data_IF_363856353336
#
_entry.id   IF_363856353336
#
_cell.length_a   1.000
_cell.length_b   1.000
_cell.length_c   1.000
_cell.angle_alpha   90.00
_cell.angle_beta   90.00
_cell.angle_gamma   90.00
#
_symmetry.space_group_name_H-M   'P 1'
#
loop_
_entity.id
_entity.type
_entity.pdbx_description
1 polymer ?
#
# COMPACT_ATOMS: atom_id res chain seq x y z
N UNK A 1 6.82 82.62 -61.32
CA UNK A 1 6.59 81.28 -61.81
C UNK A 1 6.79 80.53 -60.12
N UNK A 2 6.12 79.90 -59.43
CA UNK A 2 5.83 78.59 -58.70
C UNK A 2 5.11 77.73 -58.83
N UNK A 3 5.11 76.70 -59.40
CA UNK A 3 4.59 75.59 -59.04
C UNK A 3 4.69 74.71 -57.96
N UNK A 4 3.41 75.31 -56.95
CA UNK A 4 3.32 73.54 -55.86
C UNK A 4 3.14 72.21 -56.36
N UNK A 5 3.62 71.59 -55.51
CA UNK A 5 4.22 70.51 -55.80
C UNK A 5 3.03 69.87 -54.68
N UNK A 6 2.10 69.09 -54.78
CA UNK A 6 1.21 68.79 -53.70
C UNK A 6 2.09 66.89 -53.71
N UNK A 7 2.41 66.37 -52.69
CA UNK A 7 2.98 65.50 -52.46
C UNK A 7 2.56 64.23 -52.56
N UNK A 8 2.00 63.11 -53.52
CA UNK A 8 1.23 61.73 -53.72
C UNK A 8 1.99 61.18 -52.22
N UNK A 9 1.05 60.89 -51.76
CA UNK A 9 1.39 59.81 -50.55
C UNK A 9 1.70 58.58 -51.50
N UNK A 10 2.47 57.78 -50.99
CA UNK A 10 3.46 56.38 -51.55
C UNK A 10 2.41 55.24 -51.32
N UNK A 11 1.63 54.95 -51.96
CA UNK A 11 0.94 54.22 -52.02
C UNK A 11 1.29 52.84 -52.29
N UNK A 12 2.66 52.98 -53.06
CA UNK A 12 3.32 51.57 -53.39
C UNK A 12 4.29 50.96 -52.23
N UNK A 13 4.72 52.34 -51.13
CA UNK A 13 5.19 52.07 -49.68
C UNK A 13 4.47 50.94 -49.09
N UNK A 14 3.23 51.01 -49.35
CA UNK A 14 1.91 50.11 -48.62
C UNK A 14 1.34 48.93 -48.89
N UNK A 15 1.56 48.75 -50.42
CA UNK A 15 1.40 47.36 -50.76
C UNK A 15 2.94 46.49 -50.64
N UNK A 16 3.73 46.99 -50.51
CA UNK A 16 4.77 46.31 -50.66
C UNK A 16 5.47 45.87 -48.61
N UNK A 17 4.48 46.64 -47.57
CA UNK A 17 4.67 46.41 -46.58
C UNK A 17 4.48 45.18 -45.55
N UNK A 18 5.44 43.78 -45.65
CA UNK A 18 5.68 42.71 -44.93
C UNK A 18 5.65 43.11 -43.70
N UNK A 19 5.52 44.33 -42.73
CA UNK A 19 5.62 44.34 -41.51
C UNK A 19 4.67 43.11 -40.56
N UNK A 20 3.71 43.15 -41.35
CA UNK A 20 2.43 42.28 -40.64
C UNK A 20 2.61 40.93 -40.53
N UNK A 21 3.49 40.71 -42.12
CA UNK A 21 3.50 38.92 -42.29
C UNK A 21 3.96 37.95 -41.09
N UNK A 22 4.40 38.65 -40.21
CA UNK A 22 5.56 37.86 -39.08
C UNK A 22 4.32 37.62 -38.16
N UNK A 23 3.52 38.79 -37.50
CA UNK A 23 2.71 38.63 -36.68
C UNK A 23 1.72 37.88 -37.14
N UNK A 24 1.03 37.87 -38.54
CA UNK A 24 0.17 36.79 -39.08
C UNK A 24 0.66 35.78 -38.42
N UNK A 25 1.58 34.97 -38.78
CA UNK A 25 2.09 33.45 -38.88
C UNK A 25 2.65 33.70 -37.25
N UNK A 26 2.46 34.46 -36.63
CA UNK A 26 3.03 34.05 -35.45
C UNK A 26 1.56 34.08 -34.53
N UNK A 27 0.53 34.79 -34.88
CA UNK A 27 -0.78 34.49 -34.50
C UNK A 27 -1.43 33.16 -34.73
N UNK A 28 -1.28 32.94 -35.96
CA UNK A 28 -1.47 31.37 -36.17
C UNK A 28 -0.70 30.31 -35.70
N UNK A 29 0.58 30.49 -35.33
CA UNK A 29 1.61 29.61 -34.56
C UNK A 29 1.16 29.90 -32.90
N UNK A 30 0.87 30.75 -32.21
CA UNK A 30 0.35 30.87 -31.40
C UNK A 30 -1.07 29.94 -31.04
N UNK A 31 -1.87 29.62 -31.46
CA UNK A 31 -2.94 28.71 -31.25
C UNK A 31 -2.34 27.22 -30.85
N UNK A 32 -1.62 26.57 -32.07
CA UNK A 32 -1.54 24.92 -31.49
C UNK A 32 0.09 25.12 -30.27
N UNK A 33 0.59 26.73 -29.70
CA UNK A 33 1.00 26.74 -28.59
C UNK A 33 0.26 26.87 -26.83
N UNK A 34 -0.19 27.70 -27.25
CA UNK A 34 -1.50 28.13 -26.42
C UNK A 34 -2.47 26.49 -26.03
N UNK A 35 -3.02 25.90 -26.78
CA UNK A 35 -3.62 24.32 -26.76
C UNK A 35 -2.58 23.50 -26.46
N UNK A 36 -1.23 23.71 -26.64
CA UNK A 36 -0.66 22.66 -26.04
C UNK A 36 -0.39 22.83 -24.41
N UNK A 37 0.02 24.18 -24.35
CA UNK A 37 0.11 24.30 -22.94
C UNK A 37 -0.65 24.02 -21.52
N UNK A 38 -2.45 24.32 -22.38
CA UNK A 38 -3.79 24.06 -21.87
C UNK A 38 -3.73 22.32 -22.17
N UNK A 39 -3.07 21.75 -22.94
CA UNK A 39 -3.36 20.10 -22.25
C UNK A 39 -2.47 20.31 -21.46
N UNK A 40 -0.97 20.57 -21.19
CA UNK A 40 -0.36 20.52 -20.41
C UNK A 40 -0.62 20.63 -18.62
N UNK A 41 -1.30 21.98 -18.45
CA UNK A 41 -2.01 22.11 -17.35
C UNK A 41 -3.31 21.16 -16.96
N UNK A 42 -4.26 20.72 -18.03
CA UNK A 42 -4.99 19.81 -17.49
C UNK A 42 -4.81 18.33 -17.17
N UNK A 43 -3.85 18.34 -17.93
CA UNK A 43 -3.48 17.07 -17.66
C UNK A 43 -2.52 16.67 -16.62
N UNK A 44 -1.69 17.91 -16.11
CA UNK A 44 -1.17 18.09 -14.78
C UNK A 44 -2.58 18.16 -13.84
N UNK A 45 -3.49 18.72 -13.96
CA UNK A 45 -4.56 18.88 -13.07
C UNK A 45 -5.06 16.80 -12.88
N UNK A 46 -5.22 16.57 -13.59
CA UNK A 46 -5.91 15.29 -14.10
C UNK A 46 -4.99 13.97 -13.20
N UNK A 47 -3.68 14.33 -13.14
CA UNK A 47 -2.66 13.71 -12.59
C UNK A 47 -2.64 13.76 -11.05
N UNK A 48 -2.79 15.27 -10.68
CA UNK A 48 -2.96 15.26 -9.79
C UNK A 48 -4.33 14.62 -8.67
N UNK A 49 -5.36 14.94 -9.13
CA UNK A 49 -6.39 14.09 -9.25
C UNK A 49 -6.27 12.52 -9.10
N UNK A 50 -5.55 12.06 -9.82
CA UNK A 50 -5.56 10.10 -9.61
C UNK A 50 -4.60 9.97 -8.40
N UNK A 51 -3.41 10.60 -8.18
CA UNK A 51 -2.38 10.75 -6.92
C UNK A 51 -3.48 10.57 -5.68
N UNK A 52 -4.37 11.71 -5.78
CA UNK A 52 -5.22 11.39 -4.53
C UNK A 52 -6.72 10.80 -4.24
N UNK A 53 -6.82 9.97 -5.77
CA UNK A 53 -8.11 9.18 -6.28
C UNK A 53 -7.38 7.65 -5.57
N UNK A 54 -5.90 7.75 -6.43
CA UNK A 54 -4.99 6.16 -5.57
C UNK A 54 -5.26 5.96 -4.32
N UNK A 55 -4.49 7.21 -3.74
CA UNK A 55 -4.25 7.31 -1.88
C UNK A 55 -5.49 7.23 -1.15
N UNK A 56 -6.37 7.47 -1.88
CA UNK A 56 -8.13 7.04 -1.16
C UNK A 56 -8.23 5.63 -1.68
N UNK A 57 -7.75 4.98 -2.70
CA UNK A 57 -8.51 3.36 -3.11
C UNK A 57 -7.55 3.16 -2.39
N UNK A 58 -6.27 3.26 -1.89
CA UNK A 58 -5.33 2.31 -1.27
C UNK A 58 -5.54 2.14 0.32
N UNK A 59 -5.98 3.22 1.02
CA UNK A 59 -6.45 2.90 2.31
C UNK A 59 -7.27 2.47 2.69
N UNK A 60 -8.58 2.46 1.06
CA UNK A 60 -9.95 1.73 1.47
C UNK A 60 -9.48 0.51 1.75
N UNK A 61 -8.44 -0.17 0.23
CA UNK A 61 -8.22 -1.69 0.44
C UNK A 61 -7.72 -2.14 1.76
N UNK A 62 -6.74 -1.05 2.18
CA UNK A 62 -6.06 -1.58 3.63
C UNK A 62 -7.15 -1.89 4.99
N UNK A 63 -8.04 -0.90 5.09
CA UNK A 63 -8.98 -1.14 5.71
C UNK A 63 -9.44 -2.02 5.72
N UNK A 64 -10.00 -2.13 4.75
CA UNK A 64 -10.92 -3.41 4.37
C UNK A 64 -10.19 -4.88 4.27
N UNK A 65 -9.17 -4.73 3.97
CA UNK A 65 -8.35 -6.07 4.35
C UNK A 65 -7.87 -6.00 5.50
N UNK A 66 -7.92 -5.70 6.56
CA UNK A 66 -7.91 -5.98 7.90
C UNK A 66 -8.83 -6.42 8.79
N UNK A 67 -9.79 -6.70 7.85
CA UNK A 67 -10.85 -6.78 8.45
C UNK A 67 -11.22 -8.48 8.07
N UNK A 68 -10.54 -9.71 7.97
CA UNK A 68 -10.96 -10.75 6.63
C UNK A 68 -11.97 -11.28 7.10
N UNK A 69 -12.14 -11.15 7.87
CA UNK A 69 -13.81 -12.39 8.87
C UNK A 69 -15.08 -11.39 8.66
N UNK A 70 -15.31 -10.18 8.31
CA UNK A 70 -16.21 -9.73 8.04
C UNK A 70 -16.88 -10.07 6.46
N UNK A 71 -18.46 -9.92 6.82
CA UNK A 71 -19.10 -10.36 5.55
C UNK A 71 -19.22 -8.77 4.46
N UNK A 72 -19.13 -9.46 3.16
CA UNK A 72 -18.92 -8.54 1.93
C UNK A 72 -19.34 -7.29 1.94
N UNK A 73 -20.93 -7.09 2.61
CA UNK A 73 -21.94 -5.39 2.79
C UNK A 73 -21.11 -4.51 3.76
N UNK A 74 -20.24 -5.59 4.82
CA UNK A 74 -19.67 -4.43 5.79
C UNK A 74 -18.34 -4.35 5.33
N UNK A 75 -17.32 -5.04 4.66
CA UNK A 75 -16.38 -4.91 4.42
C UNK A 75 -16.65 -3.17 3.00
N UNK A 76 -17.38 -3.46 2.22
CA UNK A 76 -17.75 -2.29 1.46
C UNK A 76 -18.35 -1.18 2.37
N UNK A 77 -19.04 -0.88 3.42
CA UNK A 77 -19.11 -0.02 3.99
C UNK A 77 -17.57 0.45 4.71
N UNK A 78 -16.78 0.03 5.04
CA UNK A 78 -15.84 0.32 6.13
C UNK A 78 -14.76 0.32 4.73
N UNK A 79 -14.06 0.54 3.89
CA UNK A 79 -13.39 0.97 2.70
C UNK A 79 -14.33 2.00 1.94
N UNK A 80 -16.04 1.98 1.86
CA UNK A 80 -15.95 3.65 1.51
C UNK A 80 -15.98 5.06 2.33
N UNK A 81 -16.03 4.40 3.90
CA UNK A 81 -15.80 5.34 4.46
C UNK A 81 -14.48 5.68 4.72
N UNK A 82 -13.75 4.96 4.71
CA UNK A 82 -12.35 5.55 4.93
C UNK A 82 -11.71 5.82 3.54
N UNK A 83 -12.04 5.64 2.50
CA UNK A 83 -12.12 6.20 0.92
C UNK A 83 -12.57 7.76 0.90
N UNK A 84 -13.76 7.74 1.65
CA UNK A 84 -14.08 9.25 1.54
C UNK A 84 -13.54 10.38 2.50
N UNK A 85 -13.02 9.74 3.49
CA UNK A 85 -12.06 10.48 4.78
C UNK A 85 -10.95 10.66 3.88
N UNK A 86 -10.45 10.05 3.08
CA UNK A 86 -8.71 10.47 2.57
C UNK A 86 -9.36 10.85 1.00
N UNK A 87 -10.30 10.84 0.54
CA UNK A 87 -10.61 11.60 -0.86
C UNK A 87 -10.07 13.07 -0.47
N UNK A 88 -10.27 13.79 0.44
CA UNK A 88 -10.67 15.10 0.28
C UNK A 88 -11.27 16.17 -0.88
N UNK A 89 -12.25 15.83 -1.30
CA UNK A 89 -13.05 15.83 -2.35
C UNK A 89 -12.86 17.72 -2.83
N UNK A 90 -12.48 17.81 -3.64
CA UNK A 90 -12.21 19.17 -4.05
C UNK A 90 -13.53 20.03 -4.43
N UNK A 91 -13.95 21.37 -4.61
CA UNK A 91 -15.27 21.69 -4.58
C UNK A 91 -15.66 21.54 -5.85
N UNK A 92 -14.69 21.53 -6.96
CA UNK A 92 -14.66 21.51 -8.59
C UNK A 92 -14.48 20.39 -9.16
N UNK A 93 -14.74 18.93 -8.53
CA UNK A 93 -14.56 17.39 -8.64
C UNK A 93 -15.92 16.92 -9.18
N UNK A 94 -16.66 16.06 -9.41
CA UNK A 94 -17.67 15.56 -9.17
C UNK A 94 -17.00 14.54 -7.71
N UNK A 95 -18.61 13.71 -7.34
CA UNK A 95 -18.30 12.81 -6.60
C UNK A 95 -17.72 11.60 -7.10
N UNK A 96 -16.41 11.16 -6.47
CA UNK A 96 -15.55 9.86 -6.70
C UNK A 96 -16.38 8.68 -6.51
N UNK A 97 -16.69 7.81 -7.20
CA UNK A 97 -17.39 6.71 -6.95
C UNK A 97 -16.45 5.58 -6.50
N UNK A 98 -16.85 4.47 -5.76
CA UNK A 98 -15.90 3.28 -5.68
C UNK A 98 -16.53 2.03 -6.18
N UNK A 99 -16.51 1.26 -5.77
CA UNK A 99 -16.70 -0.45 -5.78
C UNK A 99 -15.35 -1.33 -5.43
N UNK A 100 -16.22 -2.30 -4.69
CA UNK A 100 -15.29 -2.83 -4.10
C UNK A 100 -15.62 -4.63 -4.69
N UNK A 101 -14.64 -5.46 -4.91
CA UNK A 101 -15.08 -6.63 -5.71
C UNK A 101 -13.71 -7.67 -5.02
N UNK A 102 -14.24 -8.96 -4.11
CA UNK A 102 -13.46 -9.99 -4.33
C UNK A 102 -13.15 -11.14 -5.33
N UNK A 103 -12.35 -11.12 -5.73
CA UNK A 103 -11.40 -11.91 -6.59
C UNK A 103 -11.60 -13.29 -6.44
N UNK A 104 -11.42 -14.57 -6.95
CA UNK A 104 -11.26 -15.52 -7.09
C UNK A 104 -10.18 -16.73 -6.29
N UNK A 105 -9.49 -15.71 -6.03
CA UNK A 105 -8.00 -16.32 -5.16
C UNK A 105 -8.61 -15.43 -4.02
N UNK A 106 -9.43 -14.82 -3.63
CA UNK A 106 -9.69 -14.32 -2.60
C UNK A 106 -9.09 -12.96 -2.30
N UNK A 107 -8.37 -12.11 -3.16
CA UNK A 107 -8.33 -10.98 -3.22
C UNK A 107 -8.85 -10.31 -3.52
N UNK A 108 -8.95 -8.43 -2.35
CA UNK A 108 -9.63 -7.39 -1.85
C UNK A 108 -9.64 -6.65 -3.21
N UNK A 109 -10.28 -6.46 -4.17
CA UNK A 109 -10.08 -5.00 -4.63
C UNK A 109 -10.92 -3.91 -4.69
N UNK A 110 -10.37 -2.87 -4.90
CA UNK A 110 -10.81 -1.68 -4.64
C UNK A 110 -10.66 -0.81 -6.10
N UNK A 111 -11.74 -0.36 -6.66
CA UNK A 111 -11.50 0.37 -8.00
C UNK A 111 -12.03 2.07 -7.36
N UNK A 112 -11.88 3.07 -7.34
CA UNK A 112 -12.14 4.20 -7.77
C UNK A 112 -12.22 4.90 -9.09
N UNK A 113 -13.24 5.71 -9.34
CA UNK A 113 -13.94 6.49 -10.37
C UNK A 113 -14.33 7.96 -10.55
N UNK A 114 -13.56 9.14 -10.94
CA UNK A 114 -14.21 10.40 -10.72
C UNK A 114 -14.00 11.48 -12.16
N UNK A 115 -14.78 12.12 -12.53
CA UNK A 115 -14.94 13.17 -13.65
C UNK A 115 -14.30 14.11 -13.19
N UNK A 116 -13.04 14.47 -13.92
CA UNK A 116 -12.84 15.69 -13.64
C UNK A 116 -13.39 17.06 -15.29
N UNK A 117 -13.29 18.03 -14.71
CA UNK A 117 -13.71 19.07 -15.54
C UNK A 117 -12.00 19.50 -16.19
N UNK A 118 -12.14 19.42 -17.44
CA UNK A 118 -11.20 20.40 -18.29
C UNK A 118 -11.07 21.80 -18.23
N UNK A 119 -10.45 22.70 -18.23
CA UNK A 119 -10.47 23.84 -18.13
C UNK A 119 -9.91 24.72 -19.63
N UNK A 120 -9.03 24.41 -20.30
CA UNK A 120 -8.61 24.37 -21.43
C UNK A 120 -8.81 23.73 -22.64
N UNK A 121 -8.66 22.46 -22.56
CA UNK A 121 -9.16 20.94 -23.58
C UNK A 121 -10.72 21.24 -23.39
N UNK A 122 -11.37 21.79 -23.02
CA UNK A 122 -12.88 22.15 -22.92
C UNK A 122 -12.95 22.83 -24.46
N UNK A 123 -12.04 23.67 -24.38
CA UNK A 123 -12.15 24.94 -26.09
C UNK A 123 -11.93 24.11 -27.00
N UNK A 124 -11.26 22.66 -26.79
CA UNK A 124 -11.72 21.94 -28.19
C UNK A 124 -12.89 20.51 -28.44
N UNK A 125 -13.82 20.71 -27.39
CA UNK A 125 -14.80 19.92 -27.01
C UNK A 125 -14.38 18.88 -25.98
N UNK A 126 -13.69 18.78 -25.24
CA UNK A 126 -13.28 17.72 -24.50
C UNK A 126 -13.53 18.11 -22.96
N UNK A 127 -15.11 18.30 -22.71
CA UNK A 127 -15.16 18.90 -21.04
C UNK A 127 -14.89 18.46 -20.23
N UNK A 128 -14.70 17.26 -20.19
CA UNK A 128 -14.49 15.90 -18.74
C UNK A 128 -13.29 15.68 -19.43
N UNK A 129 -12.78 14.47 -18.17
CA UNK A 129 -11.39 13.60 -17.80
C UNK A 129 -11.97 12.34 -17.08
N UNK A 130 -12.21 11.21 -17.63
CA UNK A 130 -12.08 10.47 -16.53
C UNK A 130 -11.14 9.45 -15.67
N UNK A 131 -10.99 10.07 -14.73
CA UNK A 131 -9.84 9.37 -14.02
C UNK A 131 -9.93 8.00 -13.01
N UNK A 132 -9.18 7.22 -13.43
CA UNK A 132 -9.51 5.49 -12.63
C UNK A 132 -8.29 5.35 -11.62
N UNK A 133 -8.58 4.71 -10.39
CA UNK A 133 -7.43 4.57 -9.31
C UNK A 133 -8.12 2.73 -9.32
N UNK A 134 -7.21 1.74 -8.50
CA UNK A 134 -7.39 0.59 -8.38
C UNK A 134 -6.51 0.27 -7.39
N UNK A 135 -6.84 -0.82 -6.54
CA UNK A 135 -5.88 -1.05 -4.95
C UNK A 135 -6.61 -2.46 -5.03
N UNK A 136 -5.64 -3.37 -4.76
CA UNK A 136 -5.23 -4.46 -4.34
C UNK A 136 -4.68 -5.80 -3.10
N UNK A 137 -5.46 -5.71 -2.32
CA UNK A 137 -5.20 -6.71 -0.72
C UNK A 137 -5.43 -7.37 -1.21
N UNK A 138 -4.40 -8.52 -0.89
CA UNK A 138 -4.55 -9.84 -0.66
C UNK A 138 -4.89 -10.19 1.02
N UNK A 139 -6.11 -10.59 1.43
CA UNK A 139 -7.15 -11.77 2.34
C UNK A 139 -6.23 -12.02 3.15
N UNK A 140 -4.92 -11.88 3.33
CA UNK A 140 -3.59 -12.92 3.72
C UNK A 140 -4.16 -12.81 5.75
N UNK A 141 -4.60 -13.83 6.07
CA UNK A 141 -4.61 -14.17 7.35
C UNK A 141 -3.23 -13.92 7.81
N UNK A 142 -2.34 -13.56 8.33
CA UNK A 142 -0.79 -13.73 8.56
C UNK A 142 -0.77 -14.60 9.15
N UNK A 143 -0.25 -16.15 9.10
CA UNK A 143 0.01 -16.72 9.37
C UNK A 143 0.81 -16.59 10.73
N UNK A 144 0.18 -17.35 12.00
CA UNK A 144 0.93 -16.92 13.86
C UNK A 144 1.81 -18.00 13.90
N UNK A 145 3.45 -17.52 14.47
CA UNK A 145 3.76 -18.97 14.71
C UNK A 145 4.47 -18.35 16.39
N UNK A 146 3.85 -19.49 17.09
CA UNK A 146 4.22 -18.95 18.49
C UNK A 146 5.28 -20.58 19.35
N UNK A 147 6.53 -19.87 19.63
CA UNK A 147 7.42 -20.88 19.97
C UNK A 147 7.04 -20.39 22.12
N UNK A 148 6.66 -21.77 22.64
CA UNK A 148 6.58 -21.70 24.49
C UNK A 148 7.22 -22.60 24.63
N UNK A 149 8.38 -21.99 25.63
CA UNK A 149 9.34 -22.49 26.00
C UNK A 149 9.31 -22.27 27.46
N UNK A 150 9.06 -23.84 28.26
CA UNK A 150 8.87 -24.09 29.79
C UNK A 150 10.29 -24.47 30.37
N UNK A 151 10.22 -24.10 31.47
CA UNK A 151 11.20 -24.49 32.28
C UNK A 151 10.07 -25.75 33.03
N UNK A 152 11.25 -26.49 33.12
CA UNK A 152 10.78 -27.22 34.07
C UNK A 152 11.45 -28.32 35.08
N UNK A 153 12.92 -27.07 35.43
CA UNK A 153 13.72 -26.95 36.52
C UNK A 153 12.78 -27.73 38.01
N UNK A 154 14.02 -28.38 38.89
CA UNK A 154 13.16 -28.68 40.10
C UNK A 154 12.36 -27.57 41.16
N UNK A 155 12.93 -26.59 40.72
CA UNK A 155 12.34 -25.21 40.95
C UNK A 155 10.99 -25.25 40.91
N UNK A 156 10.57 -25.65 39.68
CA UNK A 156 8.98 -25.68 39.34
C UNK A 156 8.13 -26.61 39.68
N UNK A 157 8.77 -27.84 40.55
CA UNK A 157 8.10 -28.50 41.26
C UNK A 157 7.40 -28.08 42.70
N UNK A 158 7.42 -27.27 42.88
CA UNK A 158 7.38 -26.13 44.36
C UNK A 158 6.26 -25.31 43.74
N UNK A 159 5.04 -25.32 44.86
CA UNK A 159 4.61 -24.36 45.17
C UNK A 159 3.57 -24.45 43.87
N UNK A 160 3.25 -25.31 43.49
CA UNK A 160 1.94 -25.62 42.37
C UNK A 160 2.73 -24.80 40.54
N UNK A 161 4.03 -24.28 40.62
CA UNK A 161 4.75 -23.84 39.84
C UNK A 161 3.78 -24.43 38.32
N UNK A 162 4.04 -25.79 38.39
CA UNK A 162 4.15 -26.57 37.20
C UNK A 162 2.80 -26.72 36.73
N UNK A 163 2.05 -27.46 37.79
CA UNK A 163 0.60 -27.48 37.27
C UNK A 163 -0.47 -26.31 36.53
N UNK A 164 0.14 -25.24 37.28
CA UNK A 164 -0.35 -23.59 37.00
C UNK A 164 0.58 -23.39 35.74
N UNK A 165 1.64 -23.65 35.20
CA UNK A 165 1.75 -23.32 33.55
C UNK A 165 1.64 -24.29 32.88
N UNK A 166 1.13 -25.35 33.01
CA UNK A 166 -0.01 -26.05 32.34
C UNK A 166 -1.22 -25.48 31.83
N UNK A 167 -1.77 -24.70 32.96
CA UNK A 167 -3.08 -24.69 32.80
C UNK A 167 -3.22 -23.09 31.81
N UNK A 168 -2.16 -22.62 32.48
CA UNK A 168 -1.98 -20.88 31.72
C UNK A 168 -1.60 -21.08 30.14
N UNK A 169 -0.82 -22.22 29.97
CA UNK A 169 -0.37 -22.58 28.45
C UNK A 169 -1.34 -23.14 27.42
N UNK A 170 -2.51 -24.17 28.49
CA UNK A 170 -3.66 -24.46 27.86
C UNK A 170 -4.52 -23.68 27.43
N UNK A 171 -4.83 -22.30 28.37
CA UNK A 171 -5.80 -21.67 28.24
C UNK A 171 -5.25 -20.31 26.86
N UNK A 172 -3.68 -20.44 26.91
CA UNK A 172 -3.79 -19.17 26.14
C UNK A 172 -3.42 -20.50 24.80
N UNK A 173 -3.34 -21.27 24.66
CA UNK A 173 -3.59 -21.80 23.11
C UNK A 173 -5.13 -21.90 22.83
N UNK A 174 -6.17 -22.17 23.89
CA UNK A 174 -7.33 -22.48 23.34
C UNK A 174 -7.75 -21.07 22.88
N UNK A 175 -7.03 -19.22 23.65
CA UNK A 175 -7.49 -18.32 23.17
C UNK A 175 -7.13 -17.81 21.85
N UNK A 176 -5.73 -18.33 21.17
CA UNK A 176 -5.51 -18.45 20.10
C UNK A 176 -6.10 -19.45 19.40
N UNK A 177 -6.28 -20.12 19.17
CA UNK A 177 -7.65 -21.26 18.32
C UNK A 177 -8.90 -20.69 18.44
N UNK A 178 -9.18 -20.10 19.67
CA UNK A 178 -10.82 -19.47 19.67
C UNK A 178 -11.88 -21.11 19.72
N UNK A 179 -12.63 -20.63 18.97
CA UNK A 179 -13.57 -21.75 18.66
C UNK A 179 -13.37 -22.92 18.03
N UNK A 180 -11.74 -22.58 17.17
CA UNK A 180 -11.36 -23.82 15.93
C UNK A 180 -11.10 -24.67 16.86
N UNK A 181 -11.00 -25.62 15.94
CA UNK A 181 -10.25 -27.26 16.46
C UNK A 181 -9.44 -27.43 15.70
N UNK A 182 -8.93 -27.10 14.45
CA UNK A 182 -7.66 -26.87 13.85
C UNK A 182 -7.14 -25.13 13.14
N UNK A 183 -6.14 -24.72 12.55
CA UNK A 183 -6.24 -23.60 11.91
C UNK A 183 -4.62 -23.75 11.11
N UNK A 184 -4.97 -23.17 9.82
CA UNK A 184 -4.03 -23.59 8.90
C UNK A 184 -2.63 -22.67 9.25
N UNK A 185 -3.30 -21.09 9.63
CA UNK A 185 -2.43 -20.54 9.62
C UNK A 185 -1.80 -20.46 11.44
N UNK A 186 -2.00 -21.34 12.04
CA UNK A 186 -1.52 -21.10 13.51
C UNK A 186 -0.56 -22.21 13.00
N UNK A 187 0.80 -21.86 14.21
CA UNK A 187 1.95 -22.80 13.94
C UNK A 187 1.79 -22.75 16.08
N UNK A 188 1.92 -23.48 16.74
CA UNK A 188 2.67 -23.58 17.94
C UNK A 188 3.20 -25.01 18.17
N UNK A 189 4.64 -24.41 18.56
CA UNK A 189 5.87 -24.98 19.10
C UNK A 189 5.98 -25.30 20.35
N UNK A 190 6.22 -26.26 21.37
CA UNK A 190 6.45 -26.30 22.59
C UNK A 190 7.52 -26.59 23.05
N UNK A 191 8.52 -26.19 24.12
CA UNK A 191 9.92 -26.72 24.22
C UNK A 191 10.18 -26.36 25.18
N UNK A 192 10.03 -27.82 26.19
CA UNK A 192 10.56 -28.04 27.17
C UNK A 192 11.83 -28.19 27.77
N UNK A 193 12.95 -27.58 29.02
CA UNK A 193 14.16 -27.02 29.04
C UNK A 193 14.30 -27.11 30.59
N UNK A 194 15.10 -28.04 31.15
CA UNK A 194 15.84 -28.02 32.05
C UNK A 194 17.30 -27.57 32.37
N UNK A 195 18.16 -28.82 32.43
CA UNK A 195 19.77 -27.91 31.61
C UNK A 195 20.13 -28.64 30.18
N UNK A 196 18.82 -29.58 29.54
CA UNK A 196 18.87 -29.56 28.19
C UNK A 196 17.14 -29.64 27.54
N UNK A 197 17.42 -29.63 26.70
CA UNK A 197 15.85 -29.55 25.53
C UNK A 197 15.79 -31.77 25.58
N UNK A 198 14.73 -31.57 25.96
CA UNK A 198 13.93 -33.47 25.58
C UNK A 198 12.93 -33.19 24.50
N UNK A 199 13.83 -33.56 23.67
CA UNK A 199 12.82 -33.94 22.27
C UNK A 199 12.56 -35.39 21.93
N UNK A 200 12.84 -36.04 22.96
CA UNK A 200 12.04 -37.30 22.96
C UNK A 200 12.93 -38.62 22.83
N UNK A 201 13.21 -39.58 23.52
CA UNK A 201 13.79 -40.90 22.81
C UNK A 201 14.17 -41.38 21.30
N UNK A 202 12.11 -41.18 20.87
CA UNK A 202 12.58 -41.41 19.14
C UNK A 202 12.96 -40.97 18.35
N UNK A 203 13.15 -39.68 18.91
CA UNK A 203 13.92 -38.78 17.83
C UNK A 203 15.42 -38.63 18.23
N UNK A 204 16.23 -39.47 18.60
CA UNK A 204 17.53 -39.39 19.48
C UNK A 204 18.18 -39.71 17.74
N UNK A 205 18.04 -40.41 17.13
CA UNK A 205 18.26 -41.09 15.54
C UNK A 205 17.99 -40.05 14.58
N UNK A 206 17.10 -39.06 14.35
CA UNK A 206 16.66 -38.37 13.77
C UNK A 206 18.13 -37.45 13.05
N UNK A 207 18.16 -36.97 11.70
CA UNK A 207 19.40 -36.77 10.87
C UNK A 207 19.33 -35.02 11.17
N UNK A 208 18.32 -34.23 11.56
CA UNK A 208 18.52 -32.81 12.29
C UNK A 208 19.25 -33.06 13.75
N UNK A 209 19.35 -34.05 14.21
CA UNK A 209 20.61 -33.93 15.63
C UNK A 209 21.47 -34.29 15.43
N UNK A 210 22.47 -33.42 15.75
CA UNK A 210 23.73 -33.42 15.53
C UNK A 210 24.48 -34.25 16.59
N UNK A 211 24.55 -35.48 16.48
CA UNK A 211 25.00 -36.24 17.30
C UNK A 211 26.27 -36.31 17.38
N UNK A 212 27.32 -35.56 16.29
CA UNK A 212 28.87 -35.36 16.71
C UNK A 212 29.26 -34.27 17.08
N UNK A 213 28.86 -33.05 17.70
CA UNK A 213 28.93 -32.39 18.07
C UNK A 213 29.40 -30.95 16.92
N UNK A 214 29.17 -31.34 15.43
CA UNK A 214 30.33 -30.96 14.81
C UNK A 214 29.20 -29.14 14.40
N UNK A 215 28.20 -29.02 15.04
CA UNK A 215 27.74 -27.42 15.17
C UNK A 215 28.80 -26.43 16.10
N UNK A 216 29.35 -25.85 15.07
CA UNK A 216 30.65 -24.83 15.96
C UNK A 216 29.91 -24.29 17.38
N UNK A 217 28.41 -24.03 17.04
CA UNK A 217 27.90 -23.32 18.49
C UNK A 217 27.49 -24.36 19.32
N UNK A 218 27.61 -25.94 19.40
CA UNK A 218 27.38 -26.95 20.44
C UNK A 218 28.01 -26.53 21.53
N UNK A 219 29.19 -26.10 21.47
CA UNK A 219 30.55 -25.89 22.32
C UNK A 219 30.18 -24.56 22.59
N UNK A 220 29.41 -23.79 22.50
CA UNK A 220 29.53 -22.07 22.91
C UNK A 220 29.35 -22.31 24.73
N UNK A 221 30.08 -21.85 25.65
CA UNK A 221 29.77 -21.93 26.96
C UNK A 221 29.47 -20.73 27.06
N UNK A 222 28.03 -19.98 27.21
CA UNK A 222 27.99 -18.62 28.18
C UNK A 222 28.40 -18.47 29.37
N UNK A 223 29.55 -17.92 29.30
CA UNK A 223 30.26 -17.29 30.55
C UNK A 223 29.72 -16.67 30.82
N UNK A 224 29.20 -16.49 32.75
CA UNK A 224 28.27 -15.39 33.12
C UNK A 224 28.93 -13.69 33.16
N UNK A 225 30.01 -13.79 32.43
CA UNK A 225 30.98 -12.49 32.74
C UNK A 225 30.45 -11.26 31.79
N UNK A 226 29.83 -11.63 31.31
CA UNK A 226 29.50 -10.71 30.08
C UNK A 226 28.30 -10.33 29.45
N UNK A 227 27.39 -9.36 29.28
CA UNK A 227 25.90 -8.77 28.61
C UNK A 227 25.87 -9.09 27.63
N UNK A 228 26.77 -9.64 26.85
CA UNK A 228 26.57 -9.66 25.23
C UNK A 228 26.24 -11.17 24.59
N UNK A 229 25.12 -11.80 25.41
CA UNK A 229 24.89 -12.89 25.04
C UNK A 229 23.71 -13.23 23.68
N UNK A 230 23.94 -12.06 23.28
CA UNK A 230 22.81 -11.85 21.92
C UNK A 230 23.99 -12.79 20.94
N UNK A 231 25.41 -12.60 20.88
CA UNK A 231 25.95 -13.14 19.74
C UNK A 231 25.44 -14.61 18.73
N UNK A 232 25.39 -15.43 19.60
CA UNK A 232 24.87 -16.60 19.56
C UNK A 232 23.65 -16.82 18.53
N UNK A 233 23.23 -15.19 17.91
CA UNK A 233 22.48 -15.58 17.09
C UNK A 233 22.64 -14.79 15.52
N UNK A 234 23.84 -14.85 15.37
CA UNK A 234 24.49 -14.27 13.30
C UNK A 234 25.23 -15.49 12.60
#
# INVERSE_FOLDING_TARGET
MNKSRTPLLPLKKFATNQSGAAAMVLAVASLPLVMAAGVAVDYGNSVAVQARLQAATDAAALAAGREPTRPQAELERIAYDYFKSNYNARPDGEQPSMTLSIDADGHLKVKGEVKVRNYLIAVAGYEKTTVKASSQVAKDATGLEVALVFDNTGSMGNQNRLPTLKIAARDFVNILFGPRTTADTLKIAVVPFSQFVNVGPDKSTEDWIDKAGLNPYSKVNFKSDNWDNWKGWN
#
